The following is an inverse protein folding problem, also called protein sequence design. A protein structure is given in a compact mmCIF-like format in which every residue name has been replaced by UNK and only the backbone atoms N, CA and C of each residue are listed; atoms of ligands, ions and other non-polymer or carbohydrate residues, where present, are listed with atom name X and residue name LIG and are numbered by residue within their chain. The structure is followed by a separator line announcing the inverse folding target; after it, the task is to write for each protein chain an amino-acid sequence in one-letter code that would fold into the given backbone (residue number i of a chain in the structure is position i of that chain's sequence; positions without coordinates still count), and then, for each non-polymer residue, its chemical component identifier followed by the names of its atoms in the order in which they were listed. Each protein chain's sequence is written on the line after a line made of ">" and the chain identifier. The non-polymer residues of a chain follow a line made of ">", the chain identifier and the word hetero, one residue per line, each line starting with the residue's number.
data_IF_708555552230
#
_entry.id   IF_708555552230
#
_cell.length_a   1.000
_cell.length_b   1.000
_cell.length_c   1.000
_cell.angle_alpha   90.00
_cell.angle_beta   90.00
_cell.angle_gamma   90.00
#
_symmetry.space_group_name_H-M   'P 1'
#
loop_
_entity.id
_entity.type
_entity.pdbx_description
1 polymer ?
#
# COMPACT_ATOMS: atom_id res chain seq x y z
N UNK A 1 -9.42 -39.83 11.56
CA UNK A 1 -10.27 -39.56 10.49
C UNK A 1 -9.94 -37.76 10.41
N UNK A 2 -8.54 -38.15 9.55
CA UNK A 2 -8.94 -36.38 8.51
C UNK A 2 -7.97 -36.67 7.55
N UNK A 3 -8.99 -37.49 6.50
CA UNK A 3 -8.45 -37.77 4.85
C UNK A 3 -9.43 -36.68 3.73
N UNK A 4 -10.73 -36.30 4.58
CA UNK A 4 -11.47 -35.73 3.33
C UNK A 4 -11.11 -34.03 3.30
N UNK A 5 -10.19 -33.44 3.89
CA UNK A 5 -9.88 -32.12 4.16
C UNK A 5 -8.84 -32.42 3.07
N UNK A 6 -7.66 -33.30 3.04
CA UNK A 6 -6.87 -32.80 2.25
C UNK A 6 -6.93 -33.10 0.63
N UNK A 7 -7.46 -34.49 0.57
CA UNK A 7 -8.19 -34.69 -0.96
C UNK A 7 -8.43 -33.77 -1.82
N UNK A 8 -9.60 -32.58 -1.14
CA UNK A 8 -10.54 -31.56 -1.69
C UNK A 8 -8.91 -30.67 -2.21
N UNK A 9 -7.98 -30.34 -1.12
CA UNK A 9 -7.26 -28.82 -1.24
C UNK A 9 -6.96 -29.47 -2.20
N UNK A 10 -5.88 -30.59 -2.33
CA UNK A 10 -5.12 -31.15 -3.48
C UNK A 10 -5.36 -31.27 -5.20
N UNK A 11 -6.88 -31.27 -4.96
CA UNK A 11 -7.64 -31.24 -6.58
C UNK A 11 -7.49 -30.00 -6.79
N UNK A 12 -7.78 -29.00 -6.15
CA UNK A 12 -8.07 -27.83 -6.11
C UNK A 12 -7.13 -26.84 -6.43
N UNK A 13 -5.34 -26.58 -6.49
CA UNK A 13 -4.42 -26.19 -6.89
C UNK A 13 -4.12 -26.40 -7.69
N UNK A 14 -3.91 -27.72 -8.92
CA UNK A 14 -3.90 -27.74 -10.35
C UNK A 14 -4.63 -26.56 -10.95
N UNK A 15 -6.09 -26.92 -10.76
CA UNK A 15 -6.86 -25.57 -10.89
C UNK A 15 -6.82 -24.39 -10.71
N UNK A 16 -6.15 -24.00 -9.78
CA UNK A 16 -5.84 -22.69 -9.14
C UNK A 16 -4.55 -21.78 -10.02
N UNK A 17 -3.82 -22.97 -9.77
CA UNK A 17 -2.69 -22.32 -10.82
C UNK A 17 -2.61 -22.67 -12.38
N UNK A 18 -3.22 -23.14 -12.79
CA UNK A 18 -3.81 -22.83 -14.35
C UNK A 18 -4.46 -21.60 -14.69
N UNK A 19 -5.76 -21.13 -13.90
CA UNK A 19 -6.67 -20.00 -13.53
C UNK A 19 -5.40 -18.50 -13.66
N UNK A 20 -4.66 -18.87 -12.64
CA UNK A 20 -2.85 -18.08 -12.66
C UNK A 20 -1.96 -17.99 -13.85
N UNK A 21 -1.93 -19.18 -14.52
CA UNK A 21 -1.56 -19.01 -15.54
C UNK A 21 -1.97 -18.13 -16.84
N UNK A 22 -3.38 -18.33 -17.06
CA UNK A 22 -4.14 -17.57 -17.90
C UNK A 22 -4.04 -15.99 -17.35
N UNK A 23 -4.62 -16.18 -16.10
CA UNK A 23 -4.60 -14.44 -15.76
C UNK A 23 -3.41 -13.65 -15.90
N UNK A 24 -2.34 -14.47 -15.62
CA UNK A 24 -0.67 -13.83 -16.28
C UNK A 24 -0.43 -13.44 -17.63
N UNK A 25 -1.14 -14.37 -18.35
CA UNK A 25 -1.22 -14.16 -19.76
C UNK A 25 -2.14 -13.00 -20.49
N UNK A 26 -3.49 -12.82 -19.89
CA UNK A 26 -4.16 -12.21 -20.23
C UNK A 26 -3.75 -10.49 -19.94
N UNK A 27 -2.77 -10.46 -18.28
CA UNK A 27 -2.56 -9.18 -18.27
C UNK A 27 -1.13 -9.03 -18.95
N UNK A 28 -0.35 -9.84 -19.70
CA UNK A 28 0.90 -9.15 -20.06
C UNK A 28 0.30 -9.13 -21.58
N UNK A 29 -0.44 -9.34 -22.07
CA UNK A 29 -0.75 -9.14 -23.69
C UNK A 29 -1.78 -8.07 -23.51
N UNK A 30 -2.70 -7.47 -22.25
CA UNK A 30 -3.25 -6.26 -22.66
C UNK A 30 -2.75 -5.30 -21.70
N UNK A 31 -1.47 -5.45 -21.12
CA UNK A 31 -0.76 -4.32 -20.30
C UNK A 31 -0.02 -2.99 -20.91
N UNK A 32 -1.26 -2.13 -22.08
CA UNK A 32 -0.60 -1.33 -23.01
C UNK A 32 -0.49 -0.05 -22.55
N UNK A 33 -0.42 -0.10 -20.62
CA UNK A 33 0.36 1.43 -20.52
C UNK A 33 1.47 1.39 -19.61
N UNK A 34 2.29 2.32 -19.65
CA UNK A 34 4.27 2.09 -18.67
C UNK A 34 3.56 1.75 -17.22
N UNK A 35 3.01 2.42 -17.11
CA UNK A 35 1.95 1.79 -15.45
C UNK A 35 0.67 2.46 -15.16
N UNK A 36 0.10 1.72 -14.68
CA UNK A 36 -1.56 2.44 -14.02
C UNK A 36 -1.57 2.79 -12.66
N UNK A 37 -2.64 3.73 -12.04
CA UNK A 37 -2.12 4.41 -10.73
C UNK A 37 -3.75 3.67 -10.24
N UNK A 38 -3.80 2.71 -8.95
CA UNK A 38 -4.88 2.72 -8.31
C UNK A 38 -4.78 3.10 -6.99
N UNK A 39 -5.78 2.94 -6.39
CA UNK A 39 -6.26 2.80 -5.00
C UNK A 39 -5.20 1.62 -3.94
N UNK A 40 -4.33 1.50 -3.42
CA UNK A 40 -3.48 0.78 -2.51
C UNK A 40 -4.18 -0.32 -1.38
N UNK A 41 -5.25 0.15 -1.26
CA UNK A 41 -6.16 -0.31 -0.04
C UNK A 41 -6.85 -1.50 -0.81
N UNK A 42 -7.11 -1.20 -2.08
CA UNK A 42 -8.48 -1.88 -2.90
C UNK A 42 -7.75 -3.16 -3.16
N UNK A 43 -8.55 -4.29 -2.08
CA UNK A 43 -8.21 -5.64 -2.36
C UNK A 43 -8.23 -6.26 -3.33
N UNK A 44 -8.56 -6.07 -4.53
CA UNK A 44 -8.67 -6.54 -6.00
C UNK A 44 -7.29 -6.56 -6.93
N UNK A 45 -6.88 -5.29 -6.76
CA UNK A 45 -6.11 -4.65 -6.87
C UNK A 45 -4.25 -5.37 -6.47
N UNK A 46 -4.69 -5.33 -4.89
CA UNK A 46 -3.25 -5.64 -3.97
C UNK A 46 -3.59 -7.71 -4.68
N UNK A 47 -4.68 -7.78 -4.44
CA UNK A 47 -4.53 -9.49 -5.17
C UNK A 47 -4.25 -9.42 -6.41
N UNK A 48 -3.88 -9.08 -7.61
CA UNK A 48 -3.65 -8.79 -8.89
C UNK A 48 -2.24 -8.76 -8.93
N UNK A 49 -1.65 -7.67 -8.25
CA UNK A 49 -0.31 -7.90 -7.56
C UNK A 49 0.46 -9.51 -7.24
N UNK A 50 -0.16 -9.56 -5.93
CA UNK A 50 0.41 -11.08 -5.58
C UNK A 50 0.24 -12.06 -6.82
N UNK A 51 -0.91 -11.87 -7.28
CA UNK A 51 -1.23 -13.18 -8.36
C UNK A 51 -0.01 -13.19 -9.62
N UNK A 52 -0.42 -11.66 -10.03
CA UNK A 52 0.25 -12.01 -11.27
C UNK A 52 1.67 -11.57 -11.87
N UNK A 53 2.46 -11.31 -10.29
CA UNK A 53 4.04 -10.31 -10.11
C UNK A 53 3.77 -9.29 -10.50
N UNK A 54 2.95 -8.37 -10.39
CA UNK A 54 3.18 -6.26 -10.72
C UNK A 54 3.67 -6.00 -9.61
N UNK A 55 4.79 -5.43 -10.01
CA UNK A 55 5.51 -4.52 -9.09
C UNK A 55 4.27 -3.71 -8.86
N UNK A 56 4.23 -3.06 -7.35
CA UNK A 56 3.80 -1.96 -6.98
C UNK A 56 4.25 -1.39 -6.00
N UNK A 57 4.05 0.00 -6.25
CA UNK A 57 5.09 0.92 -5.09
C UNK A 57 3.79 1.76 -4.59
N UNK A 58 3.51 2.14 -3.30
CA UNK A 58 2.27 2.72 -2.72
C UNK A 58 3.42 4.01 -1.89
N UNK A 59 2.54 5.15 -2.80
CA UNK A 59 2.90 6.56 -1.89
C UNK A 59 2.31 7.14 -1.28
N UNK A 60 2.86 8.29 -0.56
CA UNK A 60 0.99 9.21 -0.11
C UNK A 60 1.26 10.24 -0.95
N UNK A 61 -0.29 10.28 -1.57
CA UNK A 61 -0.86 11.15 -2.16
C UNK A 61 -1.46 12.40 -1.21
N UNK A 62 -1.65 12.22 -0.06
CA UNK A 62 -2.49 13.01 0.60
C UNK A 62 -2.79 13.07 2.13
N UNK A 63 -3.61 13.71 2.72
CA UNK A 63 -3.69 13.20 4.14
C UNK A 63 -4.96 13.60 4.53
N UNK A 64 -6.08 12.82 5.23
CA UNK A 64 -7.97 12.75 5.62
C UNK A 64 -8.02 13.29 6.89
N UNK A 65 -8.75 13.44 7.24
CA UNK A 65 -9.14 13.53 8.54
C UNK A 65 -9.21 12.04 8.81
N UNK A 66 -8.85 11.56 10.36
CA UNK A 66 -9.14 10.19 10.80
C UNK A 66 -10.83 9.91 10.75
N UNK A 67 -11.16 8.66 10.93
CA UNK A 67 -12.74 8.96 11.05
C UNK A 67 -13.02 8.68 12.54
N UNK A 68 -14.40 9.35 12.54
CA UNK A 68 -15.06 9.82 13.93
C UNK A 68 -13.99 10.73 14.80
N UNK A 69 -13.64 11.69 14.43
CA UNK A 69 -12.80 12.75 14.70
C UNK A 69 -13.50 13.10 16.70
N UNK A 70 -12.86 12.99 17.57
CA UNK A 70 -12.68 14.14 18.70
C UNK A 70 -14.00 15.64 18.25
N UNK A 71 -15.24 15.90 19.05
CA UNK A 71 -15.56 16.35 19.05
C UNK A 71 -15.26 18.04 19.13
N UNK A 72 -14.18 17.85 19.58
CA UNK A 72 -13.32 18.96 19.84
C UNK A 72 -12.57 19.34 18.81
N UNK A 73 -12.43 18.35 18.00
CA UNK A 73 -11.19 18.52 17.17
C UNK A 73 -9.78 17.51 17.13
N UNK A 74 -9.03 17.66 16.24
CA UNK A 74 -8.14 16.76 16.47
C UNK A 74 -6.93 17.31 15.24
N UNK A 75 -5.76 17.20 15.26
CA UNK A 75 -4.37 17.17 14.35
C UNK A 75 -3.90 15.91 13.81
N UNK A 76 -4.64 15.14 13.71
CA UNK A 76 -4.37 13.85 13.35
C UNK A 76 -4.77 13.32 11.71
N UNK A 77 -4.35 12.45 11.46
CA UNK A 77 -4.50 12.28 9.89
C UNK A 77 -4.21 11.01 9.39
N UNK A 78 -5.45 10.51 8.72
CA UNK A 78 -4.93 9.50 7.46
C UNK A 78 -4.62 9.62 6.84
N UNK A 79 -3.51 8.85 6.08
CA UNK A 79 -2.68 8.86 5.44
C UNK A 79 -3.63 8.53 3.97
N UNK A 80 -3.66 9.22 2.66
CA UNK A 80 -4.41 8.74 1.55
C UNK A 80 -3.22 8.21 0.59
N UNK A 81 -3.47 6.79 0.18
CA UNK A 81 -1.86 6.57 -0.70
C UNK A 81 -2.96 5.79 -1.75
N UNK A 82 -1.58 5.74 -2.82
CA UNK A 82 -2.20 5.15 -3.96
C UNK A 82 -0.85 4.71 -4.45
N UNK A 83 -1.43 3.64 -5.28
CA UNK A 83 -0.65 2.23 -6.06
C UNK A 83 -0.58 2.60 -6.81
N UNK A 84 1.76 2.70 -7.55
CA UNK A 84 1.56 2.93 -9.16
C UNK A 84 2.06 1.25 -9.56
N UNK A 85 1.40 0.78 -10.15
CA UNK A 85 1.30 -0.90 -10.73
C UNK A 85 2.14 -0.95 -12.03
N UNK A 86 3.18 -0.88 -12.34
CA UNK A 86 4.11 -1.08 -13.56
C UNK A 86 3.66 -2.69 -13.93
N UNK A 87 4.06 -3.10 -15.35
CA UNK A 87 3.97 -4.05 -15.40
C UNK A 87 4.97 -5.39 -15.14
N UNK A 88 5.01 -6.90 -15.46
CA UNK A 88 6.09 -7.58 -14.74
C UNK A 88 7.43 -7.72 -15.12
N UNK A 89 8.22 -7.57 -14.22
CA UNK A 89 10.01 -7.23 -14.55
C UNK A 89 10.22 -5.87 -14.79
N UNK A 90 9.16 -4.38 -14.47
CA UNK A 90 9.11 -3.00 -15.07
C UNK A 90 9.62 -2.36 -13.70
N UNK A 91 10.01 -2.97 -12.52
CA UNK A 91 10.13 -2.14 -11.19
C UNK A 91 10.87 -0.67 -11.41
N UNK A 92 11.90 -0.83 -12.23
CA UNK A 92 12.16 0.83 -12.43
C UNK A 92 11.40 1.74 -12.67
N UNK A 93 10.45 1.34 -13.47
CA UNK A 93 9.48 2.52 -14.32
C UNK A 93 8.85 2.34 -12.90
N UNK A 94 8.15 1.73 -12.23
CA UNK A 94 7.11 1.90 -10.93
C UNK A 94 7.95 2.93 -9.57
N UNK A 95 9.36 2.99 -9.52
CA UNK A 95 10.40 3.13 -9.00
C UNK A 95 10.84 5.04 -9.77
N UNK A 96 11.57 5.09 -10.59
CA UNK A 96 11.19 6.40 -11.34
C UNK A 96 9.70 7.44 -11.43
N UNK A 97 8.52 6.73 -11.46
CA UNK A 97 7.16 7.54 -11.21
C UNK A 97 6.81 7.63 -10.09
N UNK A 98 7.06 6.83 -8.91
CA UNK A 98 7.57 7.26 -7.47
C UNK A 98 8.52 7.98 -7.01
N UNK A 99 9.28 8.38 -7.28
CA UNK A 99 10.77 8.86 -7.00
C UNK A 99 9.99 10.78 -7.41
N UNK A 100 9.59 10.69 -9.00
CA UNK A 100 9.23 11.68 -9.99
C UNK A 100 7.99 12.76 -9.24
N UNK A 101 7.09 11.76 -8.51
CA UNK A 101 5.72 11.96 -7.94
C UNK A 101 6.20 12.46 -6.42
N UNK A 102 7.15 12.43 -5.61
CA UNK A 102 7.80 12.39 -4.52
C UNK A 102 8.60 13.64 -4.90
N UNK A 103 9.19 14.32 -5.40
CA UNK A 103 10.35 15.44 -6.47
C UNK A 103 9.18 16.41 -6.60
N UNK A 104 8.43 16.17 -7.25
CA UNK A 104 6.87 17.17 -7.45
C UNK A 104 5.80 17.52 -5.99
N UNK A 105 6.28 16.55 -4.93
CA UNK A 105 5.26 16.80 -3.95
C UNK A 105 5.84 16.72 -2.36
N UNK A 106 5.32 16.93 -1.85
CA UNK A 106 5.51 17.14 0.30
C UNK A 106 4.97 15.54 0.33
N UNK A 107 3.92 14.96 0.39
CA UNK A 107 3.42 14.63 1.00
C UNK A 107 4.00 13.60 1.38
N UNK A 108 5.33 13.03 1.24
CA UNK A 108 6.18 11.87 1.89
C UNK A 108 7.09 12.51 3.15
N UNK A 109 6.88 13.39 3.21
CA UNK A 109 7.91 14.37 4.28
C UNK A 109 6.84 15.04 5.49
N UNK A 110 5.66 15.33 4.95
CA UNK A 110 4.76 15.55 5.96
C UNK A 110 4.75 14.42 7.12
N UNK A 111 4.45 15.05 8.49
CA UNK A 111 4.28 13.81 9.78
C UNK A 111 3.50 14.24 10.45
N UNK A 112 2.22 14.16 10.41
CA UNK A 112 1.14 14.19 11.14
C UNK A 112 1.15 13.81 12.34
N UNK A 113 0.87 14.54 13.66
CA UNK A 113 0.29 13.79 14.99
C UNK A 113 -0.02 12.25 15.02
N UNK A 114 0.59 11.57 15.62
CA UNK A 114 0.27 9.91 15.63
C UNK A 114 -1.29 10.22 17.18
N UNK A 115 -0.46 10.98 17.84
CA UNK A 115 -1.52 11.54 19.24
C UNK A 115 -2.66 12.05 18.60
N UNK A 116 -3.80 11.61 19.82
CA UNK A 116 -4.92 12.61 20.03
C UNK A 116 -4.51 14.07 20.36
N UNK A 117 -3.90 15.12 19.66
CA UNK A 117 -3.60 16.53 19.78
C UNK A 117 -4.95 17.05 19.37
N UNK A 118 -5.85 18.17 20.16
CA UNK A 118 -6.96 18.78 19.86
C UNK A 118 -5.94 19.78 18.47
N UNK A 119 -7.03 20.45 18.25
CA UNK A 119 -6.62 21.83 16.73
C UNK A 119 -5.85 22.72 18.17
N UNK A 120 -6.13 22.90 18.80
CA UNK A 120 -5.10 24.00 19.80
C UNK A 120 -4.08 23.57 21.06
N UNK A 121 -3.80 22.02 20.95
CA UNK A 121 -2.68 21.74 21.41
C UNK A 121 -1.31 21.86 21.17
N UNK A 122 -0.46 22.06 22.12
CA UNK A 122 1.32 22.97 21.84
C UNK A 122 1.49 21.62 21.49
N UNK A 123 2.13 21.36 20.88
CA UNK A 123 3.19 19.81 20.60
C UNK A 123 4.54 20.51 20.63
N UNK A 124 5.09 19.68 22.02
CA UNK A 124 6.28 20.10 22.56
C UNK A 124 7.32 19.62 21.82
N UNK A 125 8.12 20.51 21.63
CA UNK A 125 9.92 20.81 21.03
C UNK A 125 10.67 20.76 22.13
N UNK A 126 11.15 19.27 22.85
CA UNK A 126 11.06 18.16 21.76
C UNK A 126 9.76 17.66 22.61
N UNK A 127 9.39 16.44 21.98
CA UNK A 127 8.17 15.51 22.71
C UNK A 127 8.62 14.99 23.75
N UNK A 128 7.43 15.12 24.52
CA UNK A 128 7.07 14.40 26.41
C UNK A 128 7.33 13.04 26.12
N UNK A 129 6.96 12.24 25.41
CA UNK A 129 7.14 11.06 25.63
C UNK A 129 8.39 10.70 24.45
N UNK A 130 9.86 9.89 25.12
CA UNK A 130 10.89 9.43 24.57
C UNK A 130 10.36 8.33 23.58
N UNK A 131 10.69 8.42 22.56
CA UNK A 131 10.17 7.39 21.34
C UNK A 131 11.53 6.70 21.09
N UNK A 132 11.61 5.67 21.84
CA UNK A 132 12.83 5.21 21.88
C UNK A 132 13.12 4.98 20.52
N UNK A 133 14.40 4.73 20.42
CA UNK A 133 15.07 4.91 18.72
C UNK A 133 14.92 3.89 18.41
N UNK A 134 14.66 3.29 17.48
CA UNK A 134 13.87 2.32 16.28
C UNK A 134 14.82 1.36 16.64
N UNK A 135 15.32 0.52 17.39
CA UNK A 135 16.40 -0.61 17.35
C UNK A 135 16.29 -1.16 15.50
N UNK A 136 17.51 -0.92 15.08
CA UNK A 136 17.58 -1.62 13.81
C UNK A 136 18.05 -3.45 14.39
N UNK A 137 17.61 -3.71 14.55
CA UNK A 137 18.15 -5.19 14.88
C UNK A 137 19.22 -5.19 13.20
N UNK A 138 20.22 -5.36 13.76
CA UNK A 138 21.77 -5.83 12.58
C UNK A 138 21.39 -7.00 13.13
#
# INVERSE_FOLDING_TARGET
>A
MFFPLYFHYFYNVPQAQRARGKLIQEVKENFNVDAFIGNATDWERVCMGNLVGLPVIVVPTGFKSIPNPPLTGTRRRTTVNTGIYAPPNHDHIALALAMAYQSATNHHKQRPPVDDLGPNDTIPDPPTVPIPPRRLHM
#
